data_IF_702262888853
#
_entry.id   IF_702262888853
#
_cell.length_a   1.000
_cell.length_b   1.000
_cell.length_c   1.000
_cell.angle_alpha   90.00
_cell.angle_beta   90.00
_cell.angle_gamma   90.00
#
_symmetry.space_group_name_H-M   'P 1'
#
loop_
_entity.id
_entity.type
_entity.pdbx_description
1 polymer ?
#
# COMPACT_ATOMS: atom_id res chain seq x y z
N UNK A 1 58.39 54.24 -7.73
CA UNK A 1 58.18 52.96 -7.21
C UNK A 1 56.11 52.85 -7.08
N UNK A 2 55.45 52.20 -7.42
CA UNK A 2 54.46 52.49 -7.15
C UNK A 2 53.85 50.76 -7.15
N UNK A 3 53.21 50.83 -5.73
CA UNK A 3 53.20 48.94 -5.77
C UNK A 3 51.78 48.48 -5.51
N UNK A 4 51.69 47.73 -6.17
CA UNK A 4 50.56 47.22 -6.72
C UNK A 4 49.95 45.93 -5.61
N UNK A 5 49.02 46.00 -4.25
CA UNK A 5 48.73 45.05 -4.30
C UNK A 5 46.89 44.07 -4.57
N UNK A 6 47.65 43.21 -4.73
CA UNK A 6 47.00 42.07 -5.35
C UNK A 6 45.76 41.73 -4.54
N UNK A 7 44.56 41.76 -4.49
CA UNK A 7 43.39 41.43 -4.07
C UNK A 7 42.87 40.08 -4.46
N UNK A 8 43.15 39.19 -3.58
CA UNK A 8 43.25 37.41 -3.65
C UNK A 8 41.54 37.65 -3.54
N UNK A 9 40.88 37.29 -4.47
CA UNK A 9 39.12 36.63 -4.27
C UNK A 9 39.50 35.13 -3.92
N UNK A 10 39.19 34.85 -2.64
CA UNK A 10 38.50 33.69 -1.94
C UNK A 10 37.47 33.65 -2.85
N UNK A 11 36.97 32.59 -4.04
CA UNK A 11 35.76 32.01 -4.29
C UNK A 11 35.10 30.97 -3.24
N UNK A 12 34.58 30.70 -2.70
CA UNK A 12 34.39 30.28 -1.80
C UNK A 12 33.21 28.80 -2.36
N UNK A 13 33.72 27.59 -2.44
CA UNK A 13 32.56 26.22 -3.27
C UNK A 13 31.82 25.87 -2.23
N UNK A 14 30.37 26.21 -2.41
CA UNK A 14 29.73 25.49 -1.80
C UNK A 14 29.57 24.31 -2.05
N UNK A 15 29.88 23.64 -1.87
CA UNK A 15 29.69 22.05 -1.87
C UNK A 15 27.97 21.72 -1.20
N UNK A 16 27.45 21.42 -2.64
CA UNK A 16 25.63 20.81 -2.62
C UNK A 16 26.09 19.45 -1.99
N UNK A 17 25.61 19.57 -1.16
CA UNK A 17 25.83 17.73 -0.36
C UNK A 17 23.98 17.14 -0.82
N UNK A 18 24.19 16.39 -2.20
CA UNK A 18 23.41 15.97 -3.03
C UNK A 18 23.18 14.28 -1.84
N UNK A 19 21.89 14.48 -0.94
CA UNK A 19 21.22 13.54 -0.85
C UNK A 19 20.59 12.45 -1.28
N UNK A 20 21.67 11.52 -1.09
CA UNK A 20 20.93 10.41 -2.46
C UNK A 20 19.58 9.89 -1.80
N UNK A 21 18.56 10.16 -2.37
CA UNK A 21 17.24 9.56 -2.46
C UNK A 21 17.70 8.27 -2.99
N UNK A 22 17.83 7.37 -1.85
CA UNK A 22 18.02 5.85 -1.81
C UNK A 22 16.90 5.32 -2.19
N UNK A 23 16.47 4.76 -3.62
CA UNK A 23 15.48 4.37 -4.12
C UNK A 23 14.94 3.06 -3.09
N UNK A 24 14.18 3.05 -2.64
CA UNK A 24 13.02 2.14 -1.31
C UNK A 24 12.93 0.92 -2.24
N UNK A 25 13.73 -0.30 -1.61
CA UNK A 25 13.24 -1.32 -2.34
C UNK A 25 12.15 -1.48 -2.51
N UNK A 26 11.66 -1.88 -4.24
CA UNK A 26 10.49 -2.01 -4.69
C UNK A 26 9.52 -3.48 -3.71
N UNK A 27 8.19 -3.24 -3.77
CA UNK A 27 7.70 -4.80 -2.96
C UNK A 27 8.09 -5.58 -3.88
N UNK A 28 7.68 -5.52 -5.35
CA UNK A 28 8.32 -6.61 -6.30
C UNK A 28 9.48 -6.25 -6.81
N UNK A 29 11.17 -7.53 -7.03
CA UNK A 29 11.98 -7.10 -7.73
C UNK A 29 11.65 -7.14 -9.07
N UNK A 30 12.25 -6.00 -9.42
CA UNK A 30 12.29 -5.26 -10.57
C UNK A 30 10.85 -4.25 -11.40
N UNK A 31 10.38 -4.39 -10.02
CA UNK A 31 9.12 -3.27 -9.82
C UNK A 31 9.45 -2.45 -9.42
N UNK A 32 9.32 -0.55 -10.17
CA UNK A 32 9.30 0.55 -9.26
C UNK A 32 8.06 0.86 -8.45
N UNK A 33 8.25 1.85 -6.96
CA UNK A 33 7.61 2.33 -6.22
C UNK A 33 7.12 3.52 -6.66
N UNK A 34 5.88 3.97 -7.41
CA UNK A 34 5.21 4.92 -7.61
C UNK A 34 4.50 5.86 -6.88
N UNK A 35 3.83 6.68 -6.93
CA UNK A 35 3.12 7.48 -6.28
C UNK A 35 1.63 6.90 -6.59
N UNK A 36 0.63 6.63 -5.38
CA UNK A 36 -0.77 6.26 -5.68
C UNK A 36 -1.65 7.57 -5.94
N UNK A 37 -2.48 7.62 -6.89
CA UNK A 37 -3.00 8.45 -6.92
C UNK A 37 -4.47 8.13 -6.73
N UNK A 38 -5.15 9.52 -5.89
CA UNK A 38 -6.80 9.21 -5.28
C UNK A 38 -7.21 10.58 -5.90
N UNK A 39 -8.30 9.94 -6.63
CA UNK A 39 -9.61 11.00 -7.33
C UNK A 39 -10.52 11.35 -6.10
N UNK A 40 -10.22 12.44 -5.37
CA UNK A 40 -11.71 12.84 -4.77
C UNK A 40 -12.99 13.82 -5.16
N UNK A 41 -14.38 13.33 -4.99
CA UNK A 41 -14.98 15.11 -5.39
C UNK A 41 -14.50 16.11 -4.34
N UNK A 42 -14.38 17.60 -5.12
CA UNK A 42 -14.06 18.31 -4.50
C UNK A 42 -15.22 18.95 -3.96
N UNK A 43 -16.34 18.40 -3.09
CA UNK A 43 -17.08 18.90 -2.74
C UNK A 43 -18.93 18.59 -3.61
N UNK A 44 -19.66 19.01 -3.82
CA UNK A 44 -20.73 19.01 -4.32
C UNK A 44 -20.65 19.27 -5.88
N UNK A 45 -20.17 20.40 -6.66
CA UNK A 45 -19.73 20.87 -7.86
C UNK A 45 -19.55 20.19 -8.79
N UNK A 46 -19.27 18.84 -8.85
CA UNK A 46 -18.89 17.71 -9.73
C UNK A 46 -17.51 17.81 -10.03
N UNK A 47 -16.64 18.55 -9.63
CA UNK A 47 -14.82 18.67 -9.94
C UNK A 47 -14.52 17.86 -8.86
N UNK A 48 -13.33 16.93 -9.20
CA UNK A 48 -12.28 16.23 -8.61
C UNK A 48 -11.11 16.87 -8.15
N UNK A 49 -10.51 16.37 -6.94
CA UNK A 49 -8.93 16.86 -6.87
C UNK A 49 -8.29 15.64 -6.49
N UNK A 50 -7.07 15.54 -6.92
CA UNK A 50 -6.10 14.25 -7.23
C UNK A 50 -5.06 14.59 -5.95
N UNK A 51 -5.15 13.51 -4.67
CA UNK A 51 -4.43 13.41 -4.16
C UNK A 51 -3.13 12.40 -3.76
N UNK A 52 -2.19 12.92 -3.24
CA UNK A 52 -1.20 11.70 -3.63
C UNK A 52 -0.41 10.97 -2.16
N UNK A 53 0.20 9.96 -2.30
CA UNK A 53 -0.07 9.02 -0.83
C UNK A 53 -0.33 7.81 -0.53
N UNK A 54 -0.11 7.73 0.63
CA UNK A 54 -0.99 6.75 1.60
C UNK A 54 -1.94 6.81 1.98
N UNK A 55 -3.35 6.12 2.14
CA UNK A 55 -4.62 6.23 2.53
C UNK A 55 -4.49 7.50 3.93
N UNK A 56 -3.61 6.66 4.97
CA UNK A 56 -3.39 7.90 6.05
C UNK A 56 -2.88 9.47 5.48
N UNK A 57 -1.75 9.68 4.96
CA UNK A 57 -1.37 10.57 4.42
C UNK A 57 -2.16 11.39 3.72
N UNK A 58 -3.44 11.13 2.75
CA UNK A 58 -4.26 11.67 2.02
C UNK A 58 -5.71 12.01 2.81
N UNK A 59 -5.54 11.15 4.27
CA UNK A 59 -6.87 11.41 4.66
C UNK A 59 -6.08 12.90 6.02
N UNK A 60 -4.59 12.63 6.02
CA UNK A 60 -4.10 14.25 6.66
C UNK A 60 -4.24 15.31 5.66
N UNK A 61 -4.01 15.11 4.46
CA UNK A 61 -3.90 16.05 3.65
C UNK A 61 -5.67 16.65 3.86
N UNK A 62 -6.69 15.89 3.43
CA UNK A 62 -7.99 16.59 3.32
C UNK A 62 -8.29 17.21 4.51
N UNK A 63 -8.19 16.75 6.13
CA UNK A 63 -7.93 17.08 6.77
C UNK A 63 -7.32 19.04 6.80
N UNK A 64 -6.45 18.90 6.77
CA UNK A 64 -5.24 19.86 6.56
C UNK A 64 -5.42 20.71 5.50
N UNK A 65 -5.92 20.57 4.46
CA UNK A 65 -5.82 21.24 3.28
C UNK A 65 -7.10 21.29 2.68
N UNK A 66 -8.28 20.17 2.83
CA UNK A 66 -9.71 20.65 2.27
C UNK A 66 -10.48 20.36 2.77
N UNK A 67 -10.26 21.16 3.87
CA UNK A 67 -11.47 20.99 5.44
C UNK A 67 -13.40 21.31 4.66
N UNK A 68 -13.12 22.11 3.98
CA UNK A 68 -14.30 22.11 2.88
C UNK A 68 -15.48 20.92 2.73
N UNK A 69 -13.88 19.51 2.04
CA UNK A 69 -14.56 18.31 1.86
C UNK A 69 -15.33 17.54 2.95
N UNK A 70 -16.39 17.15 2.89
CA UNK A 70 -16.99 16.36 3.88
C UNK A 70 -16.60 15.06 3.84
N UNK A 71 -16.36 14.46 5.07
CA UNK A 71 -15.75 13.24 5.48
C UNK A 71 -16.10 11.78 4.52
N UNK A 72 -17.60 12.13 4.71
CA UNK A 72 -18.74 10.46 3.87
C UNK A 72 -19.07 11.16 2.63
N UNK A 73 -18.19 12.43 1.63
CA UNK A 73 -17.88 11.90 0.43
C UNK A 73 -16.78 11.36 -0.12
N UNK A 74 -15.88 11.11 0.89
CA UNK A 74 -15.16 9.88 1.13
C UNK A 74 -14.45 9.09 1.43
N UNK A 75 -15.19 8.74 2.84
CA UNK A 75 -15.42 7.86 3.20
C UNK A 75 -16.57 7.35 3.87
N UNK A 76 -17.12 6.12 3.93
CA UNK A 76 -18.20 5.13 4.21
C UNK A 76 -18.36 5.60 5.41
N UNK A 77 -19.31 6.19 6.22
CA UNK A 77 -19.87 6.25 7.44
C UNK A 77 -20.81 5.76 8.02
N UNK A 78 -21.10 4.61 6.76
CA UNK A 78 -22.14 3.26 6.96
C UNK A 78 -21.38 2.39 8.62
N UNK A 79 -22.75 2.07 9.50
CA UNK A 79 -22.19 1.27 10.40
C UNK A 79 -23.07 0.27 10.19
N UNK A 80 -23.22 -0.24 8.75
CA UNK A 80 -24.23 -1.02 7.96
C UNK A 80 -23.33 -2.24 8.38
N UNK A 81 -24.80 -3.65 8.83
CA UNK A 81 -23.95 -4.73 8.42
C UNK A 81 -24.15 -5.36 7.15
N UNK A 82 -24.97 -4.44 6.27
CA UNK A 82 -25.35 -4.85 4.79
C UNK A 82 -23.85 -4.48 4.21
N UNK A 83 -22.91 -3.72 4.48
CA UNK A 83 -21.48 -4.19 3.83
C UNK A 83 -20.41 -4.93 4.55
N UNK A 84 -20.83 -5.10 6.11
CA UNK A 84 -20.32 -6.49 6.95
C UNK A 84 -20.50 -7.66 6.58
N UNK A 85 -21.22 -7.75 5.53
CA UNK A 85 -21.57 -9.45 5.47
C UNK A 85 -21.71 -9.65 3.59
N UNK A 86 -20.89 -9.91 3.15
CA UNK A 86 -20.99 -10.81 1.67
C UNK A 86 -19.44 -11.44 1.18
N UNK A 87 -18.21 -11.18 2.40
CA UNK A 87 -17.55 -12.30 2.40
C UNK A 87 -16.03 -11.89 3.56
N UNK A 88 -16.68 -11.03 4.62
CA UNK A 88 -15.64 -10.98 5.48
C UNK A 88 -16.64 -11.53 6.66
N UNK A 89 -16.55 -13.00 6.89
CA UNK A 89 -16.64 -13.51 8.23
C UNK A 89 -15.58 -13.39 9.06
N UNK A 90 -15.51 -12.91 10.08
CA UNK A 90 -14.30 -12.86 11.30
C UNK A 90 -14.28 -14.27 11.93
N UNK A 91 -13.91 -14.98 10.90
CA UNK A 91 -13.28 -16.90 11.67
C UNK A 91 -11.87 -16.21 12.10
N UNK A 92 -12.84 -17.03 13.68
CA UNK A 92 -11.43 -16.86 14.74
C UNK A 92 -10.02 -16.97 14.18
N UNK A 93 -9.34 -16.01 15.06
CA UNK A 93 -8.35 -16.89 14.94
C UNK A 93 -8.07 -17.98 15.82
N UNK A 94 -7.79 -19.07 15.47
CA UNK A 94 -7.90 -20.18 16.23
C UNK A 94 -7.14 -21.38 15.57
N UNK A 95 -6.11 -21.71 15.01
CA UNK A 95 -5.67 -22.94 14.86
C UNK A 95 -6.33 -24.40 13.51
N UNK A 96 -6.79 -23.29 12.55
CA UNK A 96 -7.42 -24.09 11.43
C UNK A 96 -6.32 -24.91 10.90
N UNK A 97 -6.52 -26.40 10.57
CA UNK A 97 -5.31 -27.36 9.61
C UNK A 97 -4.54 -26.57 8.58
N UNK A 98 -3.64 -27.11 8.68
CA UNK A 98 -2.95 -26.49 7.25
C UNK A 98 -3.13 -27.55 6.00
N UNK A 99 -3.99 -27.31 5.30
CA UNK A 99 -5.29 -27.88 4.44
C UNK A 99 -4.72 -27.31 2.95
N UNK A 100 -3.75 -27.77 2.04
CA UNK A 100 -3.79 -28.05 0.99
C UNK A 100 -4.28 -26.39 0.15
N UNK A 101 -3.30 -26.74 -1.17
CA UNK A 101 -3.68 -25.48 -2.05
C UNK A 101 -5.38 -25.97 -2.65
N UNK A 102 -5.76 -25.21 -2.81
CA UNK A 102 -7.17 -25.15 -3.57
C UNK A 102 -6.77 -25.05 -5.13
N UNK A 103 -6.48 -25.91 -6.24
CA UNK A 103 -6.09 -25.46 -7.38
C UNK A 103 -6.43 -24.38 -8.54
N UNK A 104 -7.53 -23.45 -7.91
CA UNK A 104 -7.68 -22.57 -8.48
C UNK A 104 -7.08 -21.32 -8.09
N UNK A 105 -5.90 -21.04 -9.07
CA UNK A 105 -4.93 -20.11 -8.96
C UNK A 105 -4.96 -18.62 -8.53
N UNK A 106 -6.45 -18.24 -8.86
CA UNK A 106 -7.57 -17.26 -8.51
C UNK A 106 -7.50 -16.76 -6.61
N UNK A 107 -7.11 -17.75 -6.01
CA UNK A 107 -7.71 -17.86 -4.71
C UNK A 107 -6.06 -18.04 -4.12
N UNK A 108 -5.07 -18.15 -4.58
CA UNK A 108 -3.47 -18.35 -4.14
C UNK A 108 -2.79 -17.26 -3.52
N UNK A 109 -2.98 -16.85 -2.19
CA UNK A 109 -2.53 -16.41 -1.24
C UNK A 109 -0.64 -16.91 -1.76
N UNK A 110 -0.14 -16.08 -1.79
CA UNK A 110 1.59 -16.79 -1.74
C UNK A 110 2.25 -16.19 -0.44
N UNK A 111 2.65 -16.97 0.22
CA UNK A 111 3.22 -17.05 1.59
C UNK A 111 4.27 -17.12 2.21
N UNK A 112 5.39 -16.60 1.32
CA UNK A 112 6.53 -16.87 1.44
C UNK A 112 7.65 -17.10 3.34
N UNK A 113 8.19 -17.43 3.28
CA UNK A 113 9.47 -17.14 4.72
C UNK A 113 10.02 -16.33 3.83
N UNK A 114 10.28 -15.19 5.35
CA UNK A 114 11.48 -14.34 5.24
C UNK A 114 12.58 -14.08 4.53
N UNK A 115 12.70 -13.22 3.32
CA UNK A 115 14.33 -13.75 2.69
C UNK A 115 13.89 -14.56 1.59
N UNK A 116 13.03 -15.73 1.52
CA UNK A 116 12.99 -16.71 0.96
C UNK A 116 12.32 -16.34 -0.94
N UNK A 117 12.87 -17.21 -1.87
CA UNK A 117 12.65 -17.23 -2.82
C UNK A 117 12.81 -16.28 -3.86
N UNK A 118 14.31 -15.62 -3.82
CA UNK A 118 13.94 -14.55 -4.77
C UNK A 118 13.54 -12.85 -3.90
N UNK A 119 13.13 -12.37 -2.42
CA UNK A 119 12.53 -11.80 -2.48
C UNK A 119 13.70 -11.57 -1.05
N UNK A 120 14.98 -11.29 -0.92
CA UNK A 120 15.79 -11.27 0.21
C UNK A 120 15.74 -10.25 1.16
N UNK A 121 14.87 -8.93 0.77
CA UNK A 121 14.43 -7.69 1.43
C UNK A 121 13.12 -7.86 2.29
N UNK A 122 12.59 -9.26 2.11
CA UNK A 122 10.77 -9.34 2.56
C UNK A 122 10.91 -9.69 4.24
N UNK A 123 10.21 -9.19 4.66
CA UNK A 123 10.05 -9.48 5.87
C UNK A 123 8.29 -8.86 6.45
N UNK A 124 7.81 -10.18 7.33
CA UNK A 124 6.64 -9.80 7.81
C UNK A 124 6.33 -8.19 8.48
N UNK A 125 4.89 -7.40 7.88
CA UNK A 125 4.44 -6.38 8.44
C UNK A 125 3.61 -6.99 9.87
N UNK A 126 3.53 -6.07 11.07
CA UNK A 126 2.74 -6.35 12.10
C UNK A 126 1.29 -6.40 11.62
N UNK A 127 0.71 -7.54 11.73
CA UNK A 127 -0.60 -7.67 11.83
C UNK A 127 -1.68 -6.63 12.07
N UNK A 128 -1.86 -6.33 13.33
CA UNK A 128 -2.40 -5.28 13.68
C UNK A 128 -2.35 -3.91 12.68
N UNK A 129 -1.41 -3.33 12.34
CA UNK A 129 -1.35 -2.38 11.11
C UNK A 129 -1.58 -2.77 9.95
N UNK A 130 -1.87 -3.80 9.36
CA UNK A 130 -2.30 -4.53 8.03
C UNK A 130 -3.63 -4.23 8.38
N UNK A 131 -4.38 -4.82 9.48
CA UNK A 131 -5.74 -4.86 9.70
C UNK A 131 -6.24 -3.67 9.59
N UNK A 132 -5.80 -2.50 10.23
CA UNK A 132 -6.03 -1.51 10.33
C UNK A 132 -5.78 -0.62 9.09
N UNK A 133 -5.32 -0.84 8.09
CA UNK A 133 -5.04 -0.49 7.00
C UNK A 133 -6.14 -0.59 5.95
N UNK A 134 -5.99 -2.57 5.67
CA UNK A 134 -7.33 -2.78 5.50
C UNK A 134 -8.91 -2.21 5.57
N UNK A 135 -9.20 -1.78 7.08
CA UNK A 135 -10.50 -1.32 7.67
C UNK A 135 -10.32 0.29 6.76
N UNK A 136 -9.71 0.77 6.63
CA UNK A 136 -9.35 2.38 6.07
C UNK A 136 -9.87 2.19 4.60
N UNK A 137 -9.23 1.09 4.11
CA UNK A 137 -9.50 0.86 2.57
C UNK A 137 -10.40 0.64 2.14
N UNK A 138 -11.31 -0.49 3.01
CA UNK A 138 -12.45 -0.81 2.85
C UNK A 138 -13.89 0.49 2.74
N UNK A 139 -13.81 1.39 3.80
CA UNK A 139 -14.41 2.33 3.98
C UNK A 139 -14.28 3.81 3.03
N UNK A 140 -12.74 3.78 2.11
CA UNK A 140 -13.07 4.78 0.54
C UNK A 140 -13.92 4.06 -0.38
N UNK A 141 -14.17 5.45 -0.84
CA UNK A 141 -15.48 5.48 -1.67
C UNK A 141 -15.21 5.37 -3.38
N UNK A 142 -13.67 6.03 -3.54
CA UNK A 142 -13.58 6.59 -4.90
C UNK A 142 -12.01 6.40 -5.36
N UNK A 143 -12.12 6.49 -6.35
CA UNK A 143 -11.14 6.16 -7.26
C UNK A 143 -9.59 5.99 -6.98
N UNK A 144 -8.74 4.99 -7.16
CA UNK A 144 -7.65 4.83 -6.76
C UNK A 144 -6.88 4.41 -7.88
N UNK A 145 -5.23 4.76 -8.43
CA UNK A 145 -4.88 4.33 -9.26
C UNK A 145 -3.17 4.35 -9.24
N UNK A 146 -2.50 3.25 -10.09
CA UNK A 146 -1.11 3.34 -10.02
C UNK A 146 -0.84 2.99 -11.46
N UNK A 147 0.25 4.61 -11.72
CA UNK A 147 0.69 4.08 -13.04
C UNK A 147 1.23 2.47 -13.52
N UNK A 148 1.38 2.17 -14.75
CA UNK A 148 2.13 1.21 -15.11
C UNK A 148 3.55 0.99 -15.99
N UNK A 149 4.12 0.49 -16.69
CA UNK A 149 3.87 -1.03 -16.00
C UNK A 149 5.23 -1.51 -14.92
N UNK A 150 4.78 -2.34 -13.94
CA UNK A 150 5.85 -2.77 -13.37
C UNK A 150 5.87 -2.32 -12.50
N UNK A 151 4.84 -1.22 -11.99
CA UNK A 151 4.90 -0.13 -10.68
C UNK A 151 4.06 -0.50 -9.46
N UNK A 152 4.64 -0.30 -8.37
CA UNK A 152 3.57 -0.42 -7.12
C UNK A 152 3.09 1.00 -6.44
N UNK A 153 2.23 0.97 -6.17
CA UNK A 153 1.78 2.16 -4.92
C UNK A 153 1.79 1.90 -3.74
N UNK A 154 2.55 2.30 -2.57
CA UNK A 154 1.84 2.23 -1.47
C UNK A 154 0.82 2.39 -0.91
N UNK A 155 -0.39 2.10 -1.02
CA UNK A 155 -1.86 2.47 -0.90
C UNK A 155 -2.18 2.47 1.06
N UNK A 156 -1.24 1.81 1.26
CA UNK A 156 -1.61 1.78 3.02
C UNK A 156 -0.07 1.64 3.78
N UNK A 157 0.79 3.08 4.79
CA UNK A 157 2.03 2.68 5.61
C UNK A 157 1.41 3.14 6.85
N UNK A 158 1.67 2.02 7.73
CA UNK A 158 2.12 2.28 9.61
C UNK A 158 2.93 1.97 10.44
N UNK A 159 3.57 2.74 11.17
CA UNK A 159 4.87 1.82 11.52
C UNK A 159 5.72 1.39 10.17
N UNK A 160 5.88 0.44 10.66
CA UNK A 160 7.01 -1.01 9.57
C UNK A 160 5.99 -1.57 9.00
N UNK A 161 4.62 -1.05 8.70
CA UNK A 161 3.74 -2.20 7.86
C UNK A 161 2.65 -1.68 6.76
N UNK A 162 3.46 -2.28 5.80
CA UNK A 162 2.59 -1.87 4.32
C UNK A 162 1.59 -2.83 3.62
N UNK A 163 0.65 -2.16 2.60
CA UNK A 163 -0.14 -2.55 1.82
C UNK A 163 0.10 -1.58 0.31
N UNK A 164 0.73 -2.74 -0.69
CA UNK A 164 0.59 -2.15 -1.91
C UNK A 164 -0.01 -2.91 -2.93
N UNK A 165 -0.51 -1.64 -3.82
CA UNK A 165 -0.83 -2.39 -5.27
C UNK A 165 0.06 -2.50 -6.31
N UNK A 166 0.19 -3.25 -7.07
CA UNK A 166 1.12 -3.39 -7.82
C UNK A 166 0.47 -3.55 -9.48
N UNK A 167 0.70 -2.16 -10.34
CA UNK A 167 -0.02 -2.42 -11.37
C UNK A 167 1.01 -3.43 -12.90
N UNK A 168 0.68 -4.41 -12.96
CA UNK A 168 0.99 -5.05 -14.50
C UNK A 168 0.54 -4.23 -15.50
N UNK A 169 -0.03 -3.66 -15.96
CA UNK A 169 -0.84 -3.17 -17.08
C UNK A 169 0.39 -1.98 -17.60
N UNK A 170 -0.28 -1.77 -18.95
CA UNK A 170 0.83 -1.01 -19.59
C UNK A 170 0.75 0.50 -19.31
N UNK A 171 -0.49 0.82 -18.29
CA UNK A 171 -0.49 2.03 -18.31
C UNK A 171 -1.30 2.28 -16.98
N UNK A 172 -1.86 3.48 -16.48
CA UNK A 172 -2.69 3.72 -15.77
C UNK A 172 -3.30 2.98 -15.07
N UNK A 173 -3.88 1.96 -14.27
CA UNK A 173 -4.96 1.29 -13.64
C UNK A 173 -5.60 1.52 -12.53
N UNK A 174 -7.07 1.87 -12.65
CA UNK A 174 -7.91 2.53 -11.90
C UNK A 174 -8.75 1.59 -11.22
N UNK A 175 -9.17 1.35 -9.72
CA UNK A 175 -9.70 0.70 -9.00
C UNK A 175 -11.01 1.80 -9.01
N UNK A 176 -11.99 1.27 -8.78
CA UNK A 176 -13.26 2.28 -8.01
C UNK A 176 -13.40 2.74 -7.20
N UNK A 177 -12.97 2.03 -5.96
CA UNK A 177 -12.98 2.23 -5.03
C UNK A 177 -11.55 1.65 -3.96
N UNK A 178 -11.75 1.50 -2.67
CA UNK A 178 -10.81 1.01 -1.51
C UNK A 178 -11.10 -0.81 -1.35
N UNK A 179 -12.27 -1.31 -1.58
CA UNK A 179 -12.82 -2.80 -1.61
C UNK A 179 -11.70 -3.66 -2.42
N UNK A 180 -11.72 -3.97 -3.63
CA UNK A 180 -10.85 -4.60 -3.96
C UNK A 180 -9.52 -5.38 -3.20
N UNK A 181 -8.58 -3.35 -3.10
CA UNK A 181 -7.61 -3.28 -2.41
C UNK A 181 -7.79 -4.13 -0.96
N UNK A 182 -8.51 -4.07 0.41
CA UNK A 182 -9.10 -4.49 1.21
C UNK A 182 -9.25 -5.94 1.37
N UNK A 183 -9.92 -6.27 0.91
CA UNK A 183 -10.37 -7.88 0.10
C UNK A 183 -9.35 -8.62 -0.23
N UNK A 184 -8.64 -8.21 -1.26
CA UNK A 184 -6.70 -9.05 -1.29
C UNK A 184 -5.71 -8.68 -0.18
N UNK A 185 -5.62 -7.56 0.33
CA UNK A 185 -4.94 -7.60 1.91
C UNK A 185 -5.78 -8.46 2.83
N UNK A 186 -6.90 -8.31 3.00
CA UNK A 186 -7.51 -8.97 4.03
C UNK A 186 -7.25 -10.85 3.45
N UNK A 187 -7.62 -11.64 2.16
CA UNK A 187 -6.96 -12.53 1.88
C UNK A 187 -5.79 -13.20 2.21
N UNK A 188 -4.81 -11.96 2.63
CA UNK A 188 -3.24 -12.06 2.93
C UNK A 188 -3.19 -12.07 4.16
N UNK A 189 -3.82 -11.51 5.29
CA UNK A 189 -4.41 -11.47 6.40
C UNK A 189 -4.68 -13.11 6.87
N UNK A 190 -5.55 -13.49 6.37
CA UNK A 190 -6.17 -15.05 6.63
C UNK A 190 -5.80 -16.19 6.50
N UNK A 191 -4.71 -16.39 5.45
CA UNK A 191 -4.15 -17.07 5.01
C UNK A 191 -2.13 -17.23 4.81
N UNK A 192 -1.73 -15.96 5.34
CA UNK A 192 -0.35 -15.72 5.36
C UNK A 192 -0.22 -15.28 6.83
N UNK A 193 -0.82 -15.72 7.64
CA UNK A 193 -0.41 -15.20 9.13
C UNK A 193 0.42 -15.61 10.02
N UNK A 194 1.46 -15.41 10.50
CA UNK A 194 2.18 -15.97 11.40
C UNK A 194 2.52 -14.96 12.46
N UNK A 195 2.50 -16.61 13.86
CA UNK A 195 2.20 -16.21 15.00
C UNK A 195 3.70 -16.65 15.49
N UNK A 196 4.43 -15.11 16.66
CA UNK A 196 5.70 -15.80 16.61
C UNK A 196 6.05 -16.75 18.31
N UNK A 197 6.25 -17.62 17.94
CA UNK A 197 6.31 -19.35 19.00
C UNK A 197 7.17 -18.52 20.05
N UNK A 198 6.50 -18.24 21.48
CA UNK A 198 7.26 -17.83 22.42
C UNK A 198 7.02 -16.64 22.86
N UNK A 199 6.47 -15.57 22.24
CA UNK A 199 6.25 -14.55 22.39
C UNK A 199 5.01 -14.03 23.42
N UNK A 200 5.09 -13.00 24.25
CA UNK A 200 4.13 -12.44 25.62
C UNK A 200 4.20 -11.36 25.59
N UNK A 201 3.19 -10.01 24.61
CA UNK A 201 1.70 -10.85 24.25
C UNK A 201 2.26 -11.06 22.51
N UNK A 202 1.58 -12.10 22.12
CA UNK A 202 1.88 -13.10 20.81
C UNK A 202 1.49 -11.76 20.19
N UNK A 203 3.26 -11.52 19.16
CA UNK A 203 3.25 -10.63 17.85
C UNK A 203 3.10 -11.81 16.80
N UNK A 204 2.17 -11.29 16.09
CA UNK A 204 1.55 -11.44 15.06
C UNK A 204 1.73 -10.75 13.66
N UNK A 205 1.97 -11.63 12.71
CA UNK A 205 2.82 -10.72 11.37
C UNK A 205 1.98 -11.38 9.95
N UNK A 206 2.32 -10.60 8.90
CA UNK A 206 1.95 -10.96 7.48
C UNK A 206 2.68 -11.12 6.26
N UNK A 207 2.71 -12.04 5.90
CA UNK A 207 3.85 -11.88 4.86
C UNK A 207 3.10 -12.47 3.32
N UNK A 208 2.94 -11.37 2.63
CA UNK A 208 2.29 -12.32 1.28
C UNK A 208 2.07 -11.83 -0.19
N UNK A 209 1.58 -12.13 -1.02
CA UNK A 209 1.16 -11.57 -2.30
C UNK A 209 0.23 -12.65 -2.92
N UNK A 210 -0.75 -11.72 -3.18
CA UNK A 210 -1.99 -12.04 -4.01
C UNK A 210 -1.94 -11.55 -5.66
N UNK A 211 -2.18 -12.79 -6.54
CA UNK A 211 -1.90 -12.28 -7.68
C UNK A 211 -3.51 -12.00 -8.16
N UNK A 212 -3.81 -11.16 -8.78
CA UNK A 212 -5.38 -11.07 -9.54
C UNK A 212 -4.74 -11.47 -11.07
N UNK A 213 -5.96 -12.73 -11.39
CA UNK A 213 -5.81 -13.83 -12.48
C UNK A 213 -6.43 -13.21 -13.40
N UNK A 214 -5.81 -12.39 -14.61
CA UNK A 214 -6.69 -12.23 -15.50
C UNK A 214 -6.37 -13.39 -16.79
N UNK A 215 -7.82 -13.87 -16.87
CA UNK A 215 -7.73 -15.08 -18.45
C UNK A 215 -9.41 -15.51 -18.57
N UNK A 216 -10.39 -14.97 -17.82
CA UNK A 216 -11.09 -15.16 -18.61
C UNK A 216 -12.97 -13.92 -18.86
N UNK A 217 -12.41 -12.99 -18.06
CA UNK A 217 -13.35 -11.57 -17.88
C UNK A 217 -12.80 -10.32 -18.39
N UNK A 218 -11.63 -9.96 -18.69
CA UNK A 218 -11.20 -9.25 -18.91
C UNK A 218 -11.12 -7.85 -18.04
N UNK A 219 -10.74 -8.23 -16.75
CA UNK A 219 -10.71 -7.07 -15.60
C UNK A 219 -9.83 -7.61 -14.56
N UNK A 220 -8.96 -6.50 -14.43
CA UNK A 220 -7.72 -6.06 -13.45
C UNK A 220 -6.61 -7.53 -13.13
N UNK A 221 -5.39 -6.98 -14.31
CA UNK A 221 -4.09 -7.89 -13.94
C UNK A 221 -3.90 -6.80 -12.81
N UNK A 222 -3.95 -6.74 -11.53
CA UNK A 222 -2.77 -5.82 -10.58
C UNK A 222 -2.55 -7.52 -9.18
N UNK A 223 -1.53 -6.93 -8.85
CA UNK A 223 -0.72 -7.52 -7.30
C UNK A 223 -1.38 -6.62 -6.18
N UNK A 224 -1.73 -7.18 -4.60
CA UNK A 224 -1.33 -7.09 -3.64
C UNK A 224 -0.44 -7.64 -2.72
N UNK A 225 0.42 -6.63 -2.56
CA UNK A 225 1.68 -7.12 -1.53
C UNK A 225 1.51 -6.76 -0.14
N UNK A 226 1.84 -7.64 0.96
CA UNK A 226 1.75 -7.06 2.44
C UNK A 226 2.87 -7.68 2.53
N UNK A 227 3.91 -6.81 2.93
CA UNK A 227 5.08 -6.38 3.91
C UNK A 227 5.23 -5.10 4.72
N UNK A 228 6.67 -5.72 5.37
CA UNK A 228 7.10 -5.04 6.03
C UNK A 228 8.00 -3.76 5.23
N UNK A 229 7.83 -2.30 5.76
CA UNK A 229 8.00 -1.08 5.23
C UNK A 229 8.17 0.12 5.64
N UNK A 230 9.21 0.67 5.55
CA UNK A 230 9.45 2.08 6.35
C UNK A 230 8.14 2.72 6.45
N UNK A 231 7.41 3.51 7.27
CA UNK A 231 6.89 4.61 7.27
C UNK A 231 7.29 6.06 8.28
#
# INVERSE_FOLDING_TARGET
>A
MRSAKALTLLAGTFLVAITQVIAKPSPIPGYEIGPVTWTIPNGTDGTFIKLQGTIQEVDAQLTRDHPHIKRDLVFDNSTDPVNAASDVSVVQAAGGPRGVPSQDWREHAWCPEPGCCGYADWKRANAYHILAGIDYLKKFKNEIGVEGPNRCGRVSCSYDSAIFMCNDHRTYLPVKNGKPLSVGAHKLAANCWWTEPGSYPPYSAILGQLFSDDNDKGELGYNIVVREDPC
#
